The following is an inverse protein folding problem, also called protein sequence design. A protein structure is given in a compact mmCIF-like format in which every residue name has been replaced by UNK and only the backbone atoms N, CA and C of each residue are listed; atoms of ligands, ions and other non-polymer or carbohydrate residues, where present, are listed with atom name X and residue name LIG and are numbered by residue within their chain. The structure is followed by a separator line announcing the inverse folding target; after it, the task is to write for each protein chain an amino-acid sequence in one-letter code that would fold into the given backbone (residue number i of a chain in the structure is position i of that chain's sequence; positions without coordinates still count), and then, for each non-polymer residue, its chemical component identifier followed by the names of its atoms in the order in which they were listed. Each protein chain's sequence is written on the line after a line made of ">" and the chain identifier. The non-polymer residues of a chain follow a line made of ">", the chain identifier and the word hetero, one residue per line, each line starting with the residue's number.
data_IF_838191024438
#
_entry.id   IF_838191024438
#
_cell.length_a   1.000
_cell.length_b   1.000
_cell.length_c   1.000
_cell.angle_alpha   90.00
_cell.angle_beta   90.00
_cell.angle_gamma   90.00
#
_symmetry.space_group_name_H-M   'P 1'
#
loop_
_entity.id
_entity.type
_entity.pdbx_description
1 polymer ?
#
# COMPACT_ATOMS: atom_id res chain seq x y z
N UNK A 1 -45.83 -19.89 -20.32
CA UNK A 1 -45.63 -18.88 -20.18
C UNK A 1 -45.28 -18.58 -19.12
N UNK A 2 -43.95 -18.82 -18.40
CA UNK A 2 -42.89 -18.01 -18.87
C UNK A 2 -42.78 -16.58 -18.95
N UNK A 3 -42.50 -15.80 -17.86
CA UNK A 3 -41.45 -14.98 -18.36
C UNK A 3 -40.81 -14.51 -16.73
N UNK A 4 -39.56 -14.86 -16.89
CA UNK A 4 -39.00 -14.45 -15.67
C UNK A 4 -38.54 -12.96 -15.80
N UNK A 5 -38.68 -11.81 -14.83
CA UNK A 5 -37.76 -10.85 -15.27
C UNK A 5 -36.90 -10.35 -14.51
N UNK A 6 -35.22 -10.68 -15.04
CA UNK A 6 -34.12 -10.30 -14.62
C UNK A 6 -34.06 -9.40 -14.29
N UNK A 7 -33.87 -8.48 -13.54
CA UNK A 7 -33.33 -6.76 -12.88
C UNK A 7 -31.91 -7.37 -12.82
N UNK A 8 -31.32 -7.11 -14.04
CA UNK A 8 -30.28 -6.85 -14.27
C UNK A 8 -29.77 -5.21 -14.67
N UNK A 9 -29.44 -4.89 -13.53
CA UNK A 9 -29.09 -3.31 -13.48
C UNK A 9 -27.84 -3.01 -14.32
N UNK A 10 -28.40 -2.69 -15.37
CA UNK A 10 -27.12 -1.76 -16.14
C UNK A 10 -26.36 -0.97 -15.44
N UNK A 11 -25.28 -1.02 -15.38
CA UNK A 11 -24.12 -0.32 -14.63
C UNK A 11 -23.99 0.95 -15.46
N UNK A 12 -24.63 2.02 -15.23
CA UNK A 12 -24.91 3.18 -15.98
C UNK A 12 -23.37 4.15 -16.75
N UNK A 13 -23.11 4.03 -17.66
CA UNK A 13 -21.97 4.23 -17.78
C UNK A 13 -21.62 6.12 -18.47
N UNK A 14 -21.91 6.61 -17.74
CA UNK A 14 -21.40 8.29 -18.27
C UNK A 14 -20.96 8.87 -16.59
N UNK A 15 -19.86 9.04 -16.62
CA UNK A 15 -19.46 10.36 -16.51
C UNK A 15 -18.01 11.10 -16.86
N UNK A 16 -17.99 12.38 -17.98
CA UNK A 16 -17.16 12.35 -18.70
C UNK A 16 -16.55 13.13 -17.54
N UNK A 17 -15.85 13.02 -17.06
CA UNK A 17 -14.65 13.74 -16.05
C UNK A 17 -13.68 13.21 -16.52
N UNK A 18 -12.35 13.75 -16.67
CA UNK A 18 -10.46 13.30 -16.65
C UNK A 18 -10.59 12.42 -15.36
N UNK A 19 -10.58 11.05 -15.70
CA UNK A 19 -10.61 10.07 -14.46
C UNK A 19 -8.41 10.15 -14.53
N UNK A 20 -8.41 10.29 -13.31
CA UNK A 20 -7.07 9.98 -13.20
C UNK A 20 -6.49 8.80 -14.16
N UNK A 21 -4.73 8.58 -14.54
CA UNK A 21 -4.16 7.11 -15.26
C UNK A 21 -4.48 6.12 -14.18
N UNK A 22 -4.45 6.36 -12.65
CA UNK A 22 -4.96 5.21 -12.04
C UNK A 22 -6.04 4.44 -11.89
N UNK A 23 -6.71 5.14 -12.25
CA UNK A 23 -8.13 4.27 -12.49
C UNK A 23 -8.61 3.67 -13.45
N UNK A 24 -7.83 4.35 -14.91
CA UNK A 24 -7.90 4.50 -16.34
C UNK A 24 -7.40 2.57 -16.09
N UNK A 25 -6.22 2.44 -15.66
CA UNK A 25 -5.74 1.01 -15.65
C UNK A 25 -5.87 0.03 -14.24
N UNK A 26 -6.68 0.46 -13.58
CA UNK A 26 -7.41 -0.45 -12.86
C UNK A 26 -8.62 -0.56 -13.64
N UNK A 27 -9.35 0.26 -14.41
CA UNK A 27 -10.50 -0.11 -15.18
C UNK A 27 -10.19 -1.49 -15.86
N UNK A 28 -9.15 -1.07 -16.97
CA UNK A 28 -8.52 -2.04 -17.86
C UNK A 28 -8.26 -3.54 -17.00
N UNK A 29 -7.46 -3.59 -16.31
CA UNK A 29 -7.03 -4.68 -15.64
C UNK A 29 -8.24 -5.82 -15.00
N UNK A 30 -9.19 -4.46 -14.45
CA UNK A 30 -10.55 -5.24 -13.64
C UNK A 30 -11.57 -5.72 -14.99
N UNK A 31 -11.68 -5.02 -16.18
CA UNK A 31 -12.23 -5.22 -17.43
C UNK A 31 -11.24 -6.54 -18.04
N UNK A 32 -10.40 -7.35 -17.99
CA UNK A 32 -9.24 -8.01 -18.48
C UNK A 32 -9.57 -8.91 -17.22
N UNK A 33 -10.21 -9.05 -15.96
CA UNK A 33 -10.46 -10.12 -15.43
C UNK A 33 -9.15 -10.14 -14.53
N UNK A 34 -8.29 -9.65 -14.48
CA UNK A 34 -6.64 -9.97 -14.00
C UNK A 34 -7.26 -10.09 -12.29
N UNK A 35 -6.46 -10.74 -11.55
CA UNK A 35 -6.50 -11.52 -9.93
C UNK A 35 -8.58 -11.82 -9.82
N UNK A 36 -9.34 -12.41 -10.68
CA UNK A 36 -10.85 -12.37 -10.73
C UNK A 36 -11.50 -11.07 -10.57
N UNK A 37 -11.08 -9.93 -11.24
CA UNK A 37 -11.70 -8.52 -11.31
C UNK A 37 -11.36 -8.06 -9.49
N UNK A 38 -10.62 -8.69 -8.40
CA UNK A 38 -10.48 -7.59 -7.12
C UNK A 38 -9.67 -6.31 -7.33
N UNK A 39 -10.07 -5.25 -6.53
CA UNK A 39 -9.30 -4.69 -6.51
C UNK A 39 -8.64 -4.46 -4.52
N UNK A 40 -7.93 -4.09 -4.56
CA UNK A 40 -7.33 -4.06 -2.98
C UNK A 40 -6.12 -2.72 -2.88
N UNK A 41 -6.62 -1.92 -2.29
CA UNK A 41 -5.71 -1.25 -2.04
C UNK A 41 -5.58 -0.70 -0.50
N UNK A 42 -4.24 -0.41 -0.46
CA UNK A 42 -3.84 0.13 1.00
C UNK A 42 -3.44 1.47 1.57
N UNK A 43 -3.78 2.56 2.58
CA UNK A 43 -3.08 3.66 2.76
C UNK A 43 -2.25 2.81 3.84
N UNK A 44 -0.64 3.04 3.93
CA UNK A 44 0.25 2.89 4.53
C UNK A 44 1.14 3.72 5.18
N UNK A 45 0.38 4.67 6.24
CA UNK A 45 1.57 5.72 7.28
C UNK A 45 2.39 5.48 8.08
N UNK A 46 3.67 5.80 8.47
CA UNK A 46 4.42 5.75 9.31
C UNK A 46 3.68 6.02 10.59
N UNK A 47 3.78 5.60 11.64
CA UNK A 47 2.99 6.44 13.02
C UNK A 47 4.20 7.23 13.74
N UNK A 48 4.63 8.53 12.89
CA UNK A 48 5.90 9.12 13.44
C UNK A 48 5.29 10.36 13.49
N UNK A 49 4.11 10.82 13.03
CA UNK A 49 3.53 12.35 13.05
C UNK A 49 1.96 12.40 12.36
N UNK A 50 1.49 13.47 12.93
CA UNK A 50 -0.24 13.83 11.91
C UNK A 50 -0.02 14.08 10.84
N UNK A 51 -1.26 13.63 10.38
CA UNK A 51 -1.81 13.57 8.86
C UNK A 51 -1.66 15.27 9.08
N UNK A 52 -1.33 15.61 7.76
CA UNK A 52 -1.30 16.97 6.98
C UNK A 52 -2.33 16.37 5.64
N UNK A 53 -2.39 18.00 5.02
CA UNK A 53 -3.17 17.53 3.99
C UNK A 53 -2.76 16.86 2.34
N UNK A 54 -1.65 17.00 2.36
CA UNK A 54 -0.92 15.97 1.30
C UNK A 54 -1.15 14.58 1.97
N UNK A 55 -1.35 13.80 2.86
CA UNK A 55 -1.60 12.80 3.12
C UNK A 55 -3.56 12.69 2.51
N UNK A 56 -3.84 13.24 2.52
CA UNK A 56 -5.92 13.47 2.56
C UNK A 56 -5.60 13.34 1.05
N UNK A 57 -4.92 13.28 0.00
CA UNK A 57 -4.96 13.54 -1.30
C UNK A 57 -4.56 11.80 -1.75
N UNK A 58 -3.41 11.04 -0.93
CA UNK A 58 -2.99 9.42 -1.33
C UNK A 58 -4.41 8.94 -0.21
N UNK A 59 -5.18 9.38 1.19
CA UNK A 59 -6.45 8.47 1.41
C UNK A 59 -7.49 8.75 0.22
N UNK A 60 -8.18 9.98 -0.58
CA UNK A 60 -8.85 9.48 -1.58
C UNK A 60 -8.74 9.12 -2.65
N UNK A 61 -7.25 9.02 -3.04
CA UNK A 61 -6.77 8.28 -4.21
C UNK A 61 -7.00 6.47 -3.43
N UNK A 62 -6.77 6.25 -2.73
CA UNK A 62 -6.81 4.52 -2.37
C UNK A 62 -7.85 3.87 -2.06
N UNK A 63 -8.46 4.83 -0.88
CA UNK A 63 -10.07 4.39 -0.83
C UNK A 63 -11.05 4.84 -2.15
N UNK A 64 -10.69 5.72 -2.25
CA UNK A 64 -11.33 6.33 -3.50
C UNK A 64 -12.05 5.07 -4.97
N UNK A 65 -10.38 5.10 -4.91
CA UNK A 65 -10.54 3.66 -6.74
C UNK A 65 -10.82 2.45 -5.23
N UNK A 66 -10.55 2.24 -4.47
CA UNK A 66 -11.32 0.63 -3.89
C UNK A 66 -13.16 0.70 -4.14
N UNK A 67 -13.60 2.06 -3.39
CA UNK A 67 -14.81 2.49 -3.37
C UNK A 67 -15.49 2.42 -4.84
N UNK A 68 -14.71 2.93 -5.63
CA UNK A 68 -15.31 2.73 -7.33
C UNK A 68 -15.27 1.74 -8.09
N UNK A 69 -14.53 0.31 -7.94
CA UNK A 69 -14.51 -0.77 -8.26
C UNK A 69 -14.80 -1.72 -6.91
N UNK A 70 -15.73 -1.76 -6.28
CA UNK A 70 -16.42 -2.39 -4.82
C UNK A 70 -15.46 -3.51 -4.30
N UNK A 71 -14.41 -2.55 -4.32
CA UNK A 71 -13.06 -3.39 -3.93
C UNK A 71 -12.93 -2.69 -2.33
N UNK A 72 -11.63 -3.06 -1.93
CA UNK A 72 -11.32 -3.06 -0.46
C UNK A 72 -10.64 -2.12 -0.31
N UNK A 73 -10.01 -1.54 0.92
CA UNK A 73 -8.34 -0.98 1.53
C UNK A 73 -7.95 -1.42 2.60
N UNK A 74 -6.56 -1.31 2.79
CA UNK A 74 -6.12 -2.10 3.93
C UNK A 74 -6.11 -0.43 4.60
N UNK A 75 -5.92 -0.51 6.24
CA UNK A 75 -5.06 0.63 6.67
C UNK A 75 -3.84 -0.18 7.33
N UNK A 76 -2.68 0.24 6.85
CA UNK A 76 -1.70 -0.44 7.29
C UNK A 76 -0.49 0.35 8.07
N UNK A 77 -0.52 0.36 8.99
CA UNK A 77 0.69 1.11 10.05
C UNK A 77 1.96 0.66 9.28
N UNK A 78 2.72 1.36 8.95
CA UNK A 78 4.07 0.96 8.40
C UNK A 78 5.11 1.07 10.05
N UNK A 79 5.01 0.34 10.99
CA UNK A 79 5.42 0.30 12.16
C UNK A 79 6.68 -0.23 12.51
N UNK A 80 7.88 -0.04 11.66
CA UNK A 80 9.01 -0.84 11.25
C UNK A 80 10.08 -0.06 12.13
N UNK A 81 9.78 1.33 12.73
CA UNK A 81 10.99 1.91 13.39
C UNK A 81 10.59 2.41 14.56
N UNK A 82 10.86 1.12 15.76
CA UNK A 82 10.60 1.43 16.79
C UNK A 82 10.51 2.42 17.80
N UNK A 83 11.68 3.38 17.40
CA UNK A 83 12.04 4.57 17.84
C UNK A 83 10.98 5.97 17.75
N UNK A 84 10.35 5.85 17.06
CA UNK A 84 10.09 6.83 16.35
C UNK A 84 8.82 7.41 16.06
N UNK A 85 7.59 5.85 16.87
CA UNK A 85 6.78 5.46 16.79
C UNK A 85 5.76 5.72 18.17
N UNK A 86 4.50 6.39 18.17
CA UNK A 86 3.83 6.12 19.30
C UNK A 86 2.21 6.18 19.16
N UNK A 87 1.64 5.71 20.29
CA UNK A 87 0.12 4.97 19.70
C UNK A 87 -0.39 6.51 19.33
N UNK A 88 -0.53 7.78 20.15
CA UNK A 88 -0.90 9.01 19.72
C UNK A 88 -1.13 9.29 18.39
N UNK A 89 -0.42 8.93 17.36
CA UNK A 89 -0.27 8.80 15.69
C UNK A 89 -1.01 8.25 15.44
N UNK A 90 -0.84 6.48 15.40
CA UNK A 90 -2.02 5.73 15.17
C UNK A 90 -3.53 6.23 15.82
N UNK A 91 -3.88 6.56 16.90
CA UNK A 91 -5.11 6.97 16.83
C UNK A 91 -5.65 8.47 16.11
N UNK A 92 -4.87 9.48 16.22
CA UNK A 92 -5.15 10.67 15.24
C UNK A 92 -4.98 10.16 13.91
N UNK A 93 -4.38 9.01 13.61
CA UNK A 93 -4.55 8.59 11.88
C UNK A 93 -5.45 8.13 11.46
N UNK A 94 -6.16 7.38 12.42
CA UNK A 94 -7.82 6.25 12.49
C UNK A 94 -8.96 7.53 12.42
N UNK A 95 -8.38 8.54 13.41
CA UNK A 95 -9.82 9.47 13.18
C UNK A 95 -9.80 10.39 12.32
N UNK A 96 -8.61 10.97 11.68
CA UNK A 96 -8.83 11.65 10.54
C UNK A 96 -9.35 10.61 9.43
N UNK A 97 -8.78 9.80 9.36
CA UNK A 97 -9.65 8.92 7.83
C UNK A 97 -10.81 8.72 8.10
N UNK A 98 -11.37 8.54 9.19
CA UNK A 98 -13.04 8.55 9.38
C UNK A 98 -13.25 9.46 9.58
N UNK A 99 -13.21 10.34 10.02
CA UNK A 99 -13.49 11.77 10.16
C UNK A 99 -13.62 12.39 8.61
N UNK A 100 -12.66 12.18 7.47
CA UNK A 100 -12.29 12.06 5.69
C UNK A 100 -14.09 11.11 5.25
N UNK A 101 -14.23 10.61 5.93
CA UNK A 101 -15.91 9.61 5.24
C UNK A 101 -15.00 8.18 4.93
N UNK A 102 -13.89 7.68 5.32
CA UNK A 102 -13.61 6.37 5.10
C UNK A 102 -13.63 5.19 5.98
N UNK A 103 -13.65 4.40 5.51
CA UNK A 103 -13.80 3.32 6.52
C UNK A 103 -12.91 2.30 5.95
N UNK A 104 -11.76 1.47 6.67
CA UNK A 104 -11.07 0.43 6.45
C UNK A 104 -11.40 -0.98 6.84
N UNK A 105 -12.97 -0.83 7.40
CA UNK A 105 -13.31 -2.48 7.90
C UNK A 105 -12.68 -2.89 9.34
N UNK A 106 -12.52 -4.07 9.06
CA UNK A 106 -12.00 -4.95 9.75
C UNK A 106 -10.31 -4.88 9.42
N UNK A 107 -9.71 -4.24 8.55
CA UNK A 107 -8.79 -4.49 7.53
C UNK A 107 -7.51 -3.91 7.95
N UNK A 108 -7.13 -3.62 9.32
CA UNK A 108 -6.17 -3.00 9.86
C UNK A 108 -5.01 -3.98 10.19
N UNK A 109 -4.24 -3.23 10.04
CA UNK A 109 -2.74 -3.60 9.74
C UNK A 109 -1.74 -3.05 10.28
N UNK A 110 -0.95 -4.06 10.95
CA UNK A 110 0.94 -3.09 11.22
C UNK A 110 1.94 -4.05 10.19
N UNK A 111 2.35 -2.92 10.39
CA UNK A 111 3.82 -4.07 9.80
C UNK A 111 4.89 -4.95 10.73
N UNK A 112 4.53 -5.16 11.76
CA UNK A 112 5.60 -5.73 12.82
C UNK A 112 4.60 -6.68 12.52
N UNK A 113 3.37 -6.76 12.74
CA UNK A 113 2.86 -8.24 12.59
C UNK A 113 3.29 -8.86 11.65
N UNK A 114 4.04 -8.93 10.88
CA UNK A 114 4.81 -9.28 9.47
C UNK A 114 5.99 -9.60 9.99
N UNK A 115 7.04 -9.52 11.03
CA UNK A 115 8.20 -9.48 11.48
C UNK A 115 8.71 -10.94 11.21
N UNK A 116 7.83 -11.68 11.84
CA UNK A 116 8.44 -13.50 11.88
C UNK A 116 8.62 -13.69 10.34
N UNK A 117 7.31 -13.44 9.49
CA UNK A 117 7.36 -13.60 7.99
C UNK A 117 8.44 -13.26 7.50
N UNK A 118 8.37 -11.90 7.18
CA UNK A 118 9.92 -10.95 6.92
C UNK A 118 11.14 -11.87 7.37
N UNK A 119 11.03 -12.01 8.48
CA UNK A 119 12.82 -12.97 8.89
C UNK A 119 12.65 -14.22 8.16
N UNK A 120 11.72 -15.28 7.90
CA UNK A 120 11.77 -16.28 6.98
C UNK A 120 12.24 -16.28 5.88
N UNK A 121 11.57 -14.81 4.98
CA UNK A 121 12.19 -14.20 4.27
C UNK A 121 13.52 -13.52 3.51
N UNK A 122 13.99 -13.08 4.52
CA UNK A 122 15.75 -12.66 4.53
C UNK A 122 16.29 -14.14 5.12
N UNK A 123 15.92 -15.30 5.86
CA UNK A 123 16.41 -16.49 5.47
C UNK A 123 16.35 -17.40 4.09
N UNK A 124 15.16 -17.23 3.59
CA UNK A 124 15.25 -17.91 2.12
C UNK A 124 16.31 -16.71 1.46
N UNK A 125 16.27 -15.53 1.07
CA UNK A 125 17.16 -14.98 0.85
C UNK A 125 18.50 -15.28 0.94
N UNK A 126 19.05 -15.74 2.10
CA UNK A 126 20.10 -15.61 2.39
C UNK A 126 20.66 -17.02 1.66
N UNK A 127 19.76 -18.40 1.79
CA UNK A 127 20.09 -19.71 1.14
C UNK A 127 19.90 -19.56 -0.19
N UNK A 128 19.19 -18.91 -0.89
CA UNK A 128 19.21 -18.68 -2.44
C UNK A 128 20.32 -17.84 -2.48
N UNK A 129 21.11 -17.29 -1.62
CA UNK A 129 22.79 -16.51 -2.24
C UNK A 129 22.03 -15.40 -3.10
N UNK A 130 20.77 -14.40 -2.18
CA UNK A 130 20.40 -13.45 -2.75
C UNK A 130 20.61 -12.53 -2.00
N UNK A 131 21.00 -12.78 -0.28
CA UNK A 131 21.23 -11.87 0.55
C UNK A 131 22.30 -12.60 1.44
N UNK A 132 23.24 -11.11 2.04
CA UNK A 132 24.30 -11.52 2.90
C UNK A 132 24.39 -10.77 3.69
N UNK A 133 25.31 -11.03 4.72
CA UNK A 133 25.44 -9.80 6.15
C UNK A 133 26.72 -8.85 5.60
N UNK A 134 26.55 -7.90 6.14
CA UNK A 134 28.15 -6.76 5.74
C UNK A 134 28.52 -6.40 7.18
N UNK A 135 29.61 -6.39 6.79
CA UNK A 135 30.29 -5.93 8.67
C UNK A 135 30.98 -4.83 8.45
N UNK A 136 30.60 -3.85 7.24
CA UNK A 136 31.03 -2.83 6.91
C UNK A 136 30.18 -1.62 7.68
N UNK A 137 30.96 -0.60 8.04
CA UNK A 137 30.21 0.23 8.83
C UNK A 137 29.41 1.19 8.15
N UNK A 138 28.90 2.19 8.59
CA UNK A 138 27.60 2.76 7.45
C UNK A 138 28.70 3.93 6.78
N UNK A 139 29.64 4.53 7.23
CA UNK A 139 30.56 5.58 6.36
C UNK A 139 31.27 4.66 5.43
N UNK A 140 31.65 3.52 5.36
CA UNK A 140 31.97 2.17 4.40
C UNK A 140 31.25 1.66 3.47
N UNK A 141 29.95 1.55 3.98
CA UNK A 141 28.89 1.09 3.15
C UNK A 141 28.64 2.15 2.06
N UNK A 142 28.63 3.50 2.30
CA UNK A 142 28.25 4.94 1.87
C UNK A 142 29.39 5.01 0.46
N UNK A 143 31.05 4.29 0.93
CA UNK A 143 31.79 4.53 0.33
C UNK A 143 32.04 3.79 -0.84
N UNK A 144 31.71 2.26 -0.92
CA UNK A 144 31.26 1.46 -1.52
C UNK A 144 30.15 1.40 -2.45
N UNK A 145 28.96 2.00 -2.14
CA UNK A 145 28.27 2.39 -2.99
C UNK A 145 27.99 3.05 -4.27
N UNK A 146 29.19 3.81 -4.28
CA UNK A 146 29.52 4.56 -5.50
C UNK A 146 28.81 6.12 -5.38
N UNK A 147 28.17 7.01 -6.63
CA UNK A 147 28.25 7.96 -6.47
C UNK A 147 26.70 7.66 -7.54
N UNK A 148 26.26 8.70 -7.84
CA UNK A 148 24.82 8.95 -9.39
C UNK A 148 25.91 8.81 -10.63
N UNK A 149 27.16 9.06 -10.59
CA UNK A 149 28.33 8.73 -11.38
C UNK A 149 28.87 7.75 -11.83
N UNK A 150 29.56 7.12 -10.37
CA UNK A 150 30.48 6.14 -10.37
C UNK A 150 29.76 5.10 -9.72
N UNK A 151 30.20 3.94 -10.50
CA UNK A 151 29.62 2.58 -9.72
C UNK A 151 30.23 2.16 -8.96
N UNK A 152 29.18 1.44 -7.28
CA UNK A 152 29.55 1.03 -6.54
C UNK A 152 31.06 -0.58 -6.50
N UNK A 153 31.22 -0.88 -5.82
CA UNK A 153 32.22 -2.01 -5.87
C UNK A 153 31.29 -3.44 -4.32
N UNK A 154 32.15 -4.07 -4.48
CA UNK A 154 31.39 -5.32 -3.54
C UNK A 154 31.97 -5.30 -2.41
N UNK A 155 31.00 -5.71 -1.01
CA UNK A 155 31.90 -5.47 0.11
C UNK A 155 32.84 -6.92 0.35
N UNK A 156 34.06 -6.37 1.02
CA UNK A 156 34.67 -7.72 0.96
C UNK A 156 34.34 -9.24 1.66
#
# INVERSE_FOLDING_TARGET
>A
MSEKSDDNKEIDAKTDAPVDFIREFVREEVTAGKHGGKVITRFPPEPNGFLHIGHAKAICINFGIAKDFNGVTHLRFDDTNPVKEETKYVDAIKENIKWLGFDWGERLHFASDYFGTLYEYAIKLINDGNAYVCDLTPEQIREYRGTLTEPGKNSP
#
